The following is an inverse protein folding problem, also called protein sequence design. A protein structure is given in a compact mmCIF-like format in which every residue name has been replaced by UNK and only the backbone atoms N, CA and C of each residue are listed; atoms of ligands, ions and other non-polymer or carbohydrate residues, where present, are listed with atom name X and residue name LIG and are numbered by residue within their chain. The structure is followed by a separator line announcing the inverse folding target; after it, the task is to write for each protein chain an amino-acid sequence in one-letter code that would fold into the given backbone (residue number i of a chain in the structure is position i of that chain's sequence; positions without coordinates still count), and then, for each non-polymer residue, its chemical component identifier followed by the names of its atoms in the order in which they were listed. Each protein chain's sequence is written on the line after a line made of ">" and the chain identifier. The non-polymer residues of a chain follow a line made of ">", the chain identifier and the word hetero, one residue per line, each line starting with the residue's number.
data_IF_441441575115
#
_entry.id   IF_441441575115
#
_cell.length_a   1.000
_cell.length_b   1.000
_cell.length_c   1.000
_cell.angle_alpha   90.00
_cell.angle_beta   90.00
_cell.angle_gamma   90.00
#
_symmetry.space_group_name_H-M   'P 1'
#
loop_
_entity.id
_entity.type
_entity.pdbx_description
1 polymer ?
#
# COMPACT_ATOMS: atom_id res chain seq x y z
N UNK A 1 -4.60 -15.56 -0.48
CA UNK A 1 -5.06 -14.23 -0.36
C UNK A 1 -4.54 -13.11 -1.35
N UNK A 2 -5.07 -12.72 -2.25
CA UNK A 2 -4.33 -11.51 -3.12
C UNK A 2 -4.47 -10.49 -2.88
N UNK A 3 -3.68 -9.86 -3.12
CA UNK A 3 -3.80 -8.21 -2.98
C UNK A 3 -3.99 -7.58 -3.98
N UNK A 4 -5.02 -6.85 -4.49
CA UNK A 4 -5.43 -6.47 -5.81
C UNK A 4 -6.09 -5.11 -5.43
N UNK A 5 -5.60 -4.40 -6.60
CA UNK A 5 -5.67 -2.81 -6.62
C UNK A 5 -6.78 -2.44 -7.84
N UNK A 6 -7.83 -1.92 -7.02
CA UNK A 6 -9.03 -0.97 -8.22
C UNK A 6 -8.84 0.16 -8.05
N UNK A 7 -9.31 1.06 -9.09
CA UNK A 7 -9.79 2.14 -9.40
C UNK A 7 -11.28 2.37 -9.24
N UNK A 8 -11.67 3.02 -8.38
CA UNK A 8 -13.05 3.06 -8.62
C UNK A 8 -13.59 4.74 -9.20
N UNK A 9 -14.44 4.68 -10.29
CA UNK A 9 -14.77 5.99 -10.46
C UNK A 9 -16.07 6.10 -9.24
N UNK A 10 -16.54 7.11 -8.34
CA UNK A 10 -17.43 8.19 -8.08
C UNK A 10 -18.27 9.19 -8.67
N UNK A 11 -19.75 9.40 -8.70
CA UNK A 11 -20.21 10.25 -9.14
C UNK A 11 -21.15 10.98 -8.05
N UNK A 12 -20.78 11.88 -7.60
CA UNK A 12 -21.51 13.08 -6.57
C UNK A 12 -22.08 14.20 -7.34
N UNK A 13 -23.18 14.57 -6.39
CA UNK A 13 -23.58 16.14 -6.96
C UNK A 13 -22.98 17.12 -7.36
N UNK A 14 -21.59 16.85 -6.95
CA UNK A 14 -20.31 18.14 -7.52
C UNK A 14 -19.22 17.95 -8.47
N UNK A 15 -19.74 16.51 -9.09
CA UNK A 15 -18.85 16.11 -9.74
C UNK A 15 -18.24 14.41 -10.06
N UNK A 16 -17.23 13.81 -10.85
CA UNK A 16 -16.82 12.73 -10.56
C UNK A 16 -15.13 12.74 -9.72
N UNK A 17 -15.44 11.73 -8.73
CA UNK A 17 -13.78 11.93 -7.63
C UNK A 17 -13.36 10.08 -8.44
N UNK A 18 -12.02 10.08 -8.52
CA UNK A 18 -11.83 8.77 -8.73
C UNK A 18 -10.36 8.12 -7.23
N UNK A 19 -11.18 7.41 -6.94
CA UNK A 19 -9.70 6.89 -5.93
C UNK A 19 -10.01 5.49 -6.15
N UNK A 20 -8.20 5.05 -5.27
CA UNK A 20 -8.24 3.99 -5.30
C UNK A 20 -7.76 2.98 -4.18
N UNK A 21 -8.05 1.83 -4.30
CA UNK A 21 -8.65 0.84 -3.13
C UNK A 21 -7.82 -0.23 -3.21
N UNK A 22 -7.29 -0.96 -2.37
CA UNK A 22 -6.48 -2.16 -2.49
C UNK A 22 -7.74 -3.03 -1.18
N UNK A 23 -7.93 -4.46 -2.16
CA UNK A 23 -8.84 -5.40 -1.90
C UNK A 23 -8.01 -6.79 -1.65
N UNK A 24 -8.20 -7.18 -0.56
CA UNK A 24 -7.37 -8.35 -0.12
C UNK A 24 -8.05 -9.96 -0.48
N UNK A 25 -9.67 -9.41 -1.17
CA UNK A 25 -10.34 -10.27 -1.58
C UNK A 25 -11.31 -10.03 -2.45
N UNK A 26 -10.88 -9.65 -3.94
CA UNK A 26 -11.67 -9.09 -5.06
C UNK A 26 -12.60 -7.99 -5.19
N UNK A 27 -12.96 -7.68 -5.77
CA UNK A 27 -13.70 -6.08 -6.14
C UNK A 27 -14.71 -6.27 -4.82
N UNK A 28 -15.63 -6.92 -4.63
CA UNK A 28 -16.76 -6.84 -3.97
C UNK A 28 -16.18 -6.44 -2.71
N UNK A 29 -15.30 -6.86 -2.02
CA UNK A 29 -14.28 -6.33 -0.70
C UNK A 29 -13.93 -4.98 -0.93
N UNK A 30 -13.35 -4.19 -2.65
CA UNK A 30 -13.13 -3.01 -2.70
C UNK A 30 -14.44 -2.65 -2.85
N UNK A 31 -15.58 -2.65 -3.00
CA UNK A 31 -16.82 -1.88 -3.43
C UNK A 31 -17.28 -1.61 -1.43
N UNK A 32 -17.51 -2.82 -0.81
CA UNK A 32 -17.52 -2.42 0.59
C UNK A 32 -16.83 -1.52 1.29
N UNK A 33 -15.57 -1.39 0.97
CA UNK A 33 -14.41 -0.30 1.76
C UNK A 33 -14.51 1.08 0.88
N UNK A 34 -15.04 1.20 -0.01
CA UNK A 34 -15.58 2.43 -0.67
C UNK A 34 -16.66 3.10 0.23
N UNK A 35 -17.80 2.33 0.09
CA UNK A 35 -19.12 2.70 0.46
C UNK A 35 -18.80 2.77 1.96
N UNK A 36 -17.59 2.56 2.50
CA UNK A 36 -17.92 2.08 3.86
C UNK A 36 -17.06 3.66 4.13
N UNK A 37 -16.18 3.91 3.64
CA UNK A 37 -15.26 5.02 3.49
C UNK A 37 -15.97 6.51 3.22
N UNK A 38 -16.29 6.50 2.20
CA UNK A 38 -17.69 7.20 1.70
C UNK A 38 -18.38 7.72 2.12
N UNK A 39 -19.04 7.00 2.89
CA UNK A 39 -20.37 7.33 3.43
C UNK A 39 -21.33 7.13 1.88
N UNK A 40 -21.01 6.35 0.82
CA UNK A 40 -21.56 6.68 -0.32
C UNK A 40 -22.27 5.31 -0.93
N UNK A 41 -23.22 5.32 -1.35
CA UNK A 41 -24.22 4.09 -1.67
C UNK A 41 -23.49 3.32 -2.97
N UNK A 42 -23.48 2.15 -3.44
CA UNK A 42 -22.99 1.68 -4.51
C UNK A 42 -23.24 2.43 -5.72
N UNK A 43 -24.32 2.63 -5.72
CA UNK A 43 -24.88 3.03 -7.03
C UNK A 43 -24.17 4.18 -7.17
N UNK A 44 -23.27 4.97 -6.41
CA UNK A 44 -22.36 6.16 -6.81
C UNK A 44 -21.03 5.40 -7.23
N UNK A 45 -20.75 4.54 -7.26
CA UNK A 45 -19.50 3.61 -7.85
C UNK A 45 -19.95 3.31 -9.42
N UNK A 46 -19.52 4.42 -10.50
CA UNK A 46 -20.26 4.67 -11.96
C UNK A 46 -18.94 4.11 -13.05
N UNK A 47 -17.88 3.68 -11.91
CA UNK A 47 -16.59 2.52 -12.73
C UNK A 47 -15.55 2.44 -11.48
N UNK A 48 -15.58 0.75 -11.85
CA UNK A 48 -14.51 0.10 -11.30
C UNK A 48 -13.89 -0.94 -11.58
N UNK A 49 -12.31 -0.56 -12.44
CA UNK A 49 -11.45 -1.90 -12.58
C UNK A 49 -10.39 -2.06 -11.88
N UNK A 50 -10.15 -3.57 -12.05
CA UNK A 50 -9.01 -4.05 -11.42
C UNK A 50 -7.68 -3.24 -12.22
N UNK A 51 -7.15 -2.95 -11.06
CA UNK A 51 -5.47 -2.13 -11.95
C UNK A 51 -4.78 -3.80 -11.73
N UNK A 52 -4.23 -4.16 -12.99
CA UNK A 52 -3.61 -5.51 -12.49
C UNK A 52 -2.16 -4.49 -12.68
N UNK A 53 -1.67 -5.13 -11.47
CA UNK A 53 -0.19 -4.74 -10.66
C UNK A 53 0.54 -5.57 -11.01
N UNK A 54 0.72 -5.38 -12.42
CA UNK A 54 1.09 -6.18 -13.77
C UNK A 54 2.87 -5.56 -13.08
N UNK A 55 3.24 -6.76 -12.60
CA UNK A 55 5.05 -6.69 -12.53
C UNK A 55 5.81 -5.93 -11.52
N UNK A 56 5.14 -5.22 -10.49
CA UNK A 56 5.84 -4.34 -9.86
C UNK A 56 6.06 -4.78 -8.28
N UNK A 57 4.41 -4.63 -7.31
CA UNK A 57 4.17 -5.11 -5.93
C UNK A 57 3.97 -6.09 -5.12
N UNK A 58 4.40 -7.23 -6.03
CA UNK A 58 4.67 -8.81 -5.40
C UNK A 58 6.25 -8.80 -5.25
N UNK A 59 7.08 -8.18 -5.63
CA UNK A 59 8.37 -8.38 -5.81
C UNK A 59 9.10 -8.14 -4.12
N UNK A 60 8.44 -7.05 -3.29
CA UNK A 60 8.57 -6.84 -2.42
C UNK A 60 7.92 -6.96 -0.85
N UNK A 61 7.74 -7.86 -0.37
CA UNK A 61 7.29 -8.37 0.39
C UNK A 61 8.27 -9.26 0.74
N UNK A 62 8.59 -9.46 2.19
CA UNK A 62 9.49 -10.22 2.57
C UNK A 62 8.69 -11.04 4.39
N UNK A 63 9.06 -12.33 4.63
CA UNK A 63 8.45 -13.07 5.62
C UNK A 63 9.06 -12.32 6.96
N UNK A 64 10.59 -12.22 6.98
CA UNK A 64 11.31 -12.12 7.71
C UNK A 64 11.77 -10.62 7.34
N UNK A 65 11.89 -9.48 8.70
CA UNK A 65 12.03 -8.86 8.74
C UNK A 65 13.55 -8.13 8.05
N UNK A 66 14.62 -9.55 8.37
CA UNK A 66 15.93 -9.09 8.00
C UNK A 66 16.25 -9.08 6.47
N UNK A 67 15.03 -10.15 5.61
CA UNK A 67 15.03 -10.20 4.41
C UNK A 67 14.49 -8.51 4.11
N UNK A 68 12.97 -8.16 4.66
CA UNK A 68 12.89 -6.75 4.52
C UNK A 68 13.85 -5.82 4.13
N UNK A 69 14.98 -5.54 5.52
CA UNK A 69 15.85 -4.54 5.89
C UNK A 69 16.77 -4.91 4.62
N UNK A 70 16.92 -6.07 4.35
CA UNK A 70 18.20 -6.15 2.71
C UNK A 70 17.44 -5.95 1.60
N UNK A 71 16.20 -5.93 1.06
CA UNK A 71 15.63 -5.29 0.27
C UNK A 71 15.34 -3.93 0.51
N UNK A 72 15.07 -3.44 1.11
CA UNK A 72 14.98 -1.90 1.42
C UNK A 72 16.14 -1.38 1.59
N UNK A 73 17.40 -2.39 1.80
CA UNK A 73 18.45 -1.18 2.06
C UNK A 73 19.21 -1.44 0.76
N UNK A 74 19.20 -2.51 -0.72
CA UNK A 74 19.58 -2.42 -2.18
C UNK A 74 18.73 -1.73 -2.61
N UNK A 75 17.29 -1.19 -2.18
CA UNK A 75 16.56 -0.13 -3.23
C UNK A 75 17.39 1.00 -2.87
N UNK A 76 17.30 1.50 -1.79
CA UNK A 76 17.46 2.81 -1.17
C UNK A 76 19.55 2.75 -1.83
N UNK A 77 19.63 1.92 -2.53
CA UNK A 77 20.95 2.60 -3.04
C UNK A 77 20.54 2.51 -4.71
N UNK A 78 19.73 2.38 -4.70
CA UNK A 78 19.66 2.97 -6.47
C UNK A 78 19.67 3.95 -6.49
N UNK A 79 20.25 4.84 -7.91
CA UNK A 79 20.21 6.04 -8.21
C UNK A 79 18.78 6.60 -8.51
N UNK A 80 17.67 5.93 -8.94
CA UNK A 80 16.28 6.64 -9.02
C UNK A 80 15.55 6.83 -7.92
N UNK A 81 16.35 6.09 -6.46
CA UNK A 81 15.73 6.35 -5.22
C UNK A 81 16.55 7.00 -4.21
N UNK A 82 17.56 7.93 -5.05
CA UNK A 82 18.45 8.72 -4.38
C UNK A 82 17.77 9.72 -3.58
N UNK A 83 17.81 10.24 -2.39
CA UNK A 83 17.09 11.13 -1.47
C UNK A 83 16.46 10.75 -0.81
N UNK A 84 15.65 9.55 -1.51
CA UNK A 84 14.42 8.72 -1.61
C UNK A 84 14.28 8.00 0.02
N UNK A 85 13.00 7.77 0.52
CA UNK A 85 12.74 7.51 1.89
C UNK A 85 12.35 5.76 1.50
N UNK A 86 13.07 4.39 1.63
CA UNK A 86 12.21 3.31 1.23
C UNK A 86 11.78 2.42 2.61
N UNK A 87 10.43 2.58 2.88
CA UNK A 87 10.06 1.93 4.28
C UNK A 87 9.61 0.72 4.25
N UNK A 88 10.08 0.15 5.53
CA UNK A 88 9.59 -1.39 5.91
C UNK A 88 8.64 -1.41 6.84
N UNK A 89 7.23 -1.84 6.18
CA UNK A 89 5.54 -1.86 7.03
C UNK A 89 5.68 -3.22 6.82
N UNK A 90 4.93 -4.00 8.10
CA UNK A 90 4.45 -4.76 8.49
C UNK A 90 3.29 -4.80 8.47
N UNK A 91 1.93 -5.60 8.14
CA UNK A 91 0.66 -5.82 8.11
C UNK A 91 0.59 -7.64 8.86
N UNK A 92 -0.50 -6.64 9.66
CA UNK A 92 -0.47 -7.81 10.81
C UNK A 92 -1.57 -8.67 9.94
N UNK A 93 -2.45 -8.30 9.00
CA UNK A 93 -3.54 -9.46 8.49
C UNK A 93 -3.05 -10.21 7.41
N UNK A 94 -1.52 -9.72 6.69
CA UNK A 94 -0.97 -11.15 6.09
C UNK A 94 0.47 -11.65 6.67
N UNK A 95 1.06 -11.10 7.94
CA UNK A 95 2.02 -11.65 8.70
C UNK A 95 2.82 -11.54 7.76
N UNK A 96 3.25 -10.47 7.09
CA UNK A 96 4.00 -10.19 6.24
C UNK A 96 4.70 -8.83 5.94
N UNK A 97 6.47 -8.47 5.69
CA UNK A 97 6.68 -7.11 5.62
C UNK A 97 6.89 -6.55 4.07
N UNK A 98 6.73 -5.34 4.33
CA UNK A 98 6.62 -4.65 2.81
C UNK A 98 7.86 -3.83 2.51
N UNK A 99 8.10 -3.57 1.79
CA UNK A 99 8.96 -2.43 1.25
C UNK A 99 8.59 -1.34 -0.22
N UNK A 100 8.34 -0.55 0.61
CA UNK A 100 7.38 0.46 -0.11
C UNK A 100 8.66 2.27 0.03
N UNK A 101 8.06 2.90 -1.26
CA UNK A 101 8.72 4.35 -1.54
C UNK A 101 7.27 5.08 -0.78
N UNK A 102 6.62 4.78 -0.48
CA UNK A 102 5.14 5.88 0.79
C UNK A 102 4.91 5.66 1.41
N UNK A 103 4.74 6.31 2.45
CA UNK A 103 5.02 5.90 4.27
C UNK A 103 3.59 5.89 4.11
N UNK A 104 2.51 5.38 3.66
CA UNK A 104 0.84 5.15 3.68
C UNK A 104 0.49 4.31 4.38
N UNK A 105 0.29 4.41 5.76
CA UNK A 105 0.52 3.34 6.16
C UNK A 105 -1.38 3.05 6.75
N UNK A 106 -1.67 1.94 6.63
CA UNK A 106 -2.96 1.96 6.86
C UNK A 106 -3.01 1.04 7.94
N UNK A 107 -4.55 1.02 8.83
CA UNK A 107 -4.94 0.76 10.15
C UNK A 107 -4.50 -0.87 10.48
N UNK A 108 -3.88 -1.36 9.78
CA UNK A 108 -3.77 -2.89 9.95
C UNK A 108 -1.79 -2.76 9.49
N UNK A 109 -1.57 -1.91 9.54
CA UNK A 109 0.27 -1.80 9.23
C UNK A 109 0.72 -1.18 10.61
N UNK A 110 2.49 -1.62 10.27
CA UNK A 110 3.22 -1.14 11.08
C UNK A 110 3.94 -0.40 10.77
N UNK A 111 4.30 0.85 10.81
CA UNK A 111 5.99 1.32 10.51
C UNK A 111 6.88 0.36 11.27
N UNK A 112 8.13 -0.04 10.59
CA UNK A 112 9.29 -0.52 11.10
C UNK A 112 10.22 0.62 11.17
N UNK A 113 10.73 0.76 10.43
CA UNK A 113 11.62 2.16 9.90
C UNK A 113 11.65 2.36 8.47
N UNK A 114 12.99 2.79 8.04
CA UNK A 114 13.34 3.01 6.88
C UNK A 114 14.73 3.18 6.46
N UNK A 115 15.08 3.22 4.85
CA UNK A 115 16.26 3.69 4.23
C UNK A 115 16.17 4.74 3.62
N UNK A 116 17.43 5.62 3.63
CA UNK A 116 17.31 6.44 3.15
C UNK A 116 19.33 6.33 2.45
N UNK A 117 19.46 6.16 1.36
CA UNK A 117 20.81 6.38 0.68
C UNK A 117 21.84 5.22 1.24
N UNK A 118 21.43 4.30 1.77
CA UNK A 118 22.14 3.14 2.93
C UNK A 118 21.89 3.21 3.91
N UNK A 119 21.31 4.09 4.66
CA UNK A 119 21.39 4.31 6.19
C UNK A 119 19.83 4.32 6.74
N UNK A 120 19.84 3.41 7.74
CA UNK A 120 19.05 2.76 8.50
C UNK A 120 18.36 3.86 9.67
N UNK A 121 17.46 4.21 9.22
CA UNK A 121 16.02 4.74 10.85
C UNK A 121 15.25 4.12 11.25
N UNK A 122 15.23 4.10 12.64
CA UNK A 122 14.28 3.06 13.11
C UNK A 122 12.91 3.93 13.30
N UNK A 123 11.89 3.25 12.95
CA UNK A 123 10.55 4.19 13.10
C UNK A 123 10.07 4.14 14.61
N UNK A 124 10.29 5.31 15.40
CA UNK A 124 9.90 5.68 16.79
C UNK A 124 9.22 4.95 17.22
N UNK A 125 8.61 4.05 17.51
CA UNK A 125 7.40 3.74 18.60
C UNK A 125 7.45 4.60 19.18
N UNK A 126 6.56 5.43 19.45
CA UNK A 126 5.83 6.89 20.14
C UNK A 126 5.08 5.40 21.37
N UNK A 127 5.78 6.00 22.48
CA UNK A 127 5.69 4.55 23.74
C UNK A 127 4.04 4.13 24.22
#
# INVERSE_FOLDING_TARGET
>A
MTMETYKATLKHDTGKVTLTVVSLSGKQRAIQQITAVEGCPECAIVDIVKIDNDTKQQNMKAKTIDEAKSMAKEKSLETQYRDEAIYIIYCNRTEYFYVDIDSLIRLWERLIGYYENGKYTDAETNS
#
